data_IF_240466310848
#
_entry.id   IF_240466310848
#
_cell.length_a   1.000
_cell.length_b   1.000
_cell.length_c   1.000
_cell.angle_alpha   90.00
_cell.angle_beta   90.00
_cell.angle_gamma   90.00
#
_symmetry.space_group_name_H-M   'P 1'
#
loop_
_entity.id
_entity.type
_entity.pdbx_description
1 polymer ?
#
# COMPACT_ATOMS: atom_id res chain seq x y z
N UNK A 1 -39.61 -25.93 25.09
CA UNK A 1 -38.92 -25.59 23.94
C UNK A 1 -38.53 -26.71 23.24
N UNK A 2 -39.53 -27.23 21.90
CA UNK A 2 -39.49 -27.86 20.84
C UNK A 2 -38.14 -27.86 20.60
N UNK A 3 -37.16 -28.97 20.95
CA UNK A 3 -36.26 -29.11 19.79
C UNK A 3 -36.18 -29.51 18.80
N UNK A 4 -35.64 -28.50 17.91
CA UNK A 4 -35.74 -28.32 16.29
C UNK A 4 -34.34 -29.03 16.23
N UNK A 5 -34.43 -30.05 15.02
CA UNK A 5 -32.65 -30.62 14.30
C UNK A 5 -32.33 -29.34 13.50
N UNK A 6 -31.23 -28.94 14.07
CA UNK A 6 -30.54 -28.40 12.75
C UNK A 6 -30.32 -29.12 11.80
N UNK A 7 -30.10 -28.46 10.43
CA UNK A 7 -29.82 -29.35 9.15
C UNK A 7 -28.31 -29.33 9.02
N UNK A 8 -27.23 -30.21 8.97
CA UNK A 8 -26.22 -29.99 8.77
C UNK A 8 -25.61 -29.45 7.41
N UNK A 9 -25.29 -28.37 7.46
CA UNK A 9 -24.71 -27.68 6.68
C UNK A 9 -23.02 -27.79 6.27
N UNK A 10 -22.54 -27.93 5.53
CA UNK A 10 -20.52 -28.41 5.29
C UNK A 10 -19.78 -26.79 5.24
N UNK A 11 -20.85 -26.18 4.81
CA UNK A 11 -19.81 -24.48 4.89
C UNK A 11 -21.10 -23.46 5.27
N UNK A 12 -21.65 -23.33 6.23
CA UNK A 12 -22.28 -22.47 6.77
C UNK A 12 -21.73 -20.89 6.84
N UNK A 13 -22.42 -20.40 6.76
CA UNK A 13 -21.78 -18.55 6.34
C UNK A 13 -22.94 -18.04 7.54
N UNK A 14 -21.91 -17.69 8.35
CA UNK A 14 -21.90 -16.93 9.70
C UNK A 14 -21.08 -15.62 9.25
N UNK A 15 -22.00 -14.64 10.34
CA UNK A 15 -21.51 -13.51 9.98
C UNK A 15 -20.85 -12.35 8.50
N UNK A 16 -21.21 -13.38 7.41
CA UNK A 16 -20.92 -12.85 6.15
C UNK A 16 -19.24 -13.94 5.59
N UNK A 17 -18.52 -14.79 6.76
CA UNK A 17 -17.66 -15.89 6.99
C UNK A 17 -18.18 -16.99 6.39
N UNK A 18 -17.35 -17.53 5.25
CA UNK A 18 -18.05 -18.94 5.38
C UNK A 18 -17.12 -20.01 5.57
N UNK A 19 -17.58 -20.89 6.69
CA UNK A 19 -16.67 -21.78 7.33
C UNK A 19 -16.50 -23.03 6.70
N UNK A 20 -15.50 -23.54 7.05
CA UNK A 20 -15.69 -24.89 6.65
C UNK A 20 -15.19 -25.88 7.68
N UNK A 21 -15.30 -27.11 7.65
CA UNK A 21 -14.69 -28.24 8.97
C UNK A 21 -13.26 -27.74 9.78
N UNK A 22 -12.24 -27.55 8.56
CA UNK A 22 -11.03 -27.48 8.67
C UNK A 22 -10.09 -25.97 8.92
N UNK A 23 -11.40 -25.17 8.56
CA UNK A 23 -10.88 -23.63 8.46
C UNK A 23 -9.82 -23.52 7.42
N UNK A 24 -9.84 -24.38 6.64
CA UNK A 24 -8.85 -23.84 5.39
C UNK A 24 -9.25 -22.52 4.11
N UNK A 25 -10.16 -22.24 4.83
CA UNK A 25 -10.94 -20.65 3.98
C UNK A 25 -10.97 -20.67 2.84
N UNK A 26 -10.85 -22.45 1.90
CA UNK A 26 -11.04 -22.00 0.80
C UNK A 26 -11.94 -21.83 -0.01
N UNK A 27 -13.27 -21.77 0.42
CA UNK A 27 -14.52 -21.34 0.04
C UNK A 27 -14.59 -20.14 0.01
N UNK A 28 -14.43 -20.19 1.49
CA UNK A 28 -14.51 -18.24 1.78
C UNK A 28 -13.51 -17.09 0.71
N UNK A 29 -12.08 -17.79 0.92
CA UNK A 29 -10.65 -16.88 -0.50
C UNK A 29 -11.70 -16.69 -1.59
N UNK A 30 -12.50 -17.95 -2.07
CA UNK A 30 -12.92 -17.97 -3.04
C UNK A 30 -14.11 -17.22 -3.11
N UNK A 31 -14.90 -17.13 -2.38
CA UNK A 31 -15.91 -16.23 -2.71
C UNK A 31 -15.48 -14.19 -2.64
N UNK A 32 -14.54 -14.16 -1.65
CA UNK A 32 -14.41 -13.19 -1.78
C UNK A 32 -13.52 -12.45 -3.00
N UNK A 33 -13.35 -13.33 -3.66
CA UNK A 33 -12.16 -13.01 -4.91
C UNK A 33 -13.42 -12.90 -5.86
N UNK A 34 -14.16 -14.31 -6.40
CA UNK A 34 -15.54 -13.77 -7.12
C UNK A 34 -16.07 -12.36 -6.97
N UNK A 35 -16.60 -11.88 -5.52
CA UNK A 35 -16.87 -10.83 -4.88
C UNK A 35 -15.91 -9.86 -5.52
N UNK A 36 -14.90 -9.54 -5.34
CA UNK A 36 -13.78 -8.89 -5.56
C UNK A 36 -13.74 -8.58 -6.86
N UNK A 37 -13.78 -9.97 -7.93
CA UNK A 37 -13.69 -9.66 -9.54
C UNK A 37 -14.88 -8.79 -9.83
N UNK A 38 -16.26 -9.19 -9.41
CA UNK A 38 -17.43 -8.36 -9.91
C UNK A 38 -17.23 -6.48 -9.55
N UNK A 39 -16.69 -6.42 -8.53
CA UNK A 39 -16.38 -5.26 -8.28
C UNK A 39 -15.03 -3.92 -9.07
N UNK A 40 -14.12 -5.47 -9.31
CA UNK A 40 -13.20 -5.21 -10.44
C UNK A 40 -13.94 -4.71 -12.01
N UNK A 41 -14.88 -5.37 -12.77
CA UNK A 41 -15.22 -4.83 -13.92
C UNK A 41 -15.79 -3.56 -13.98
N UNK A 42 -16.41 -2.97 -12.72
CA UNK A 42 -17.18 -1.61 -12.26
C UNK A 42 -15.48 -0.93 -12.68
N UNK A 43 -14.58 -0.63 -12.26
CA UNK A 43 -12.98 -0.43 -12.08
C UNK A 43 -12.78 -0.44 -13.60
N UNK A 44 -13.14 -1.42 -14.19
CA UNK A 44 -12.46 -1.09 -15.67
C UNK A 44 -13.91 -0.21 -16.58
N UNK A 45 -14.83 -0.49 -16.17
CA UNK A 45 -15.65 0.22 -16.65
C UNK A 45 -15.55 1.70 -16.79
N UNK A 46 -15.50 2.17 -15.29
CA UNK A 46 -14.82 3.58 -15.13
C UNK A 46 -13.49 4.46 -15.38
N UNK A 47 -12.70 3.04 -15.64
CA UNK A 47 -11.31 3.43 -16.23
C UNK A 47 -11.67 3.85 -17.83
N UNK A 48 -12.61 3.27 -18.86
CA UNK A 48 -12.82 3.72 -19.26
C UNK A 48 -11.53 2.97 -20.83
N UNK A 49 -12.06 2.71 -22.14
CA UNK A 49 -11.43 2.80 -23.47
C UNK A 49 -10.13 2.97 -23.63
N UNK A 50 -10.97 4.52 -23.70
CA UNK A 50 -9.95 6.20 -24.60
C UNK A 50 -10.25 7.05 -23.92
N UNK A 51 -11.08 7.58 -23.58
CA UNK A 51 -11.79 8.44 -22.27
C UNK A 51 -12.04 7.66 -21.15
N UNK A 52 -11.41 7.65 -19.45
CA UNK A 52 -11.84 7.13 -18.27
C UNK A 52 -10.99 7.94 -17.22
N UNK A 53 -11.34 7.42 -15.80
CA UNK A 53 -11.12 8.09 -14.35
C UNK A 53 -9.75 8.37 -14.40
N UNK A 54 -9.20 9.21 -13.63
CA UNK A 54 -7.96 9.61 -13.46
C UNK A 54 -7.43 8.57 -12.58
N UNK A 55 -5.88 8.45 -12.32
CA UNK A 55 -5.23 7.35 -11.69
C UNK A 55 -5.72 7.17 -9.74
N UNK A 56 -6.05 8.79 -9.48
CA UNK A 56 -6.39 8.85 -7.79
C UNK A 56 -8.18 8.29 -7.97
N UNK A 57 -9.33 8.91 -8.19
CA UNK A 57 -10.25 7.82 -8.69
C UNK A 57 -10.08 6.95 -8.60
N UNK A 58 -9.40 6.41 -9.40
CA UNK A 58 -9.11 4.79 -9.87
C UNK A 58 -8.62 3.83 -8.51
N UNK A 59 -7.66 4.97 -7.85
CA UNK A 59 -7.27 3.89 -6.50
C UNK A 59 -8.15 4.29 -5.39
N UNK A 60 -8.53 5.07 -5.70
CA UNK A 60 -9.76 5.45 -4.84
C UNK A 60 -11.14 4.10 -4.56
N UNK A 61 -11.72 4.29 -5.76
CA UNK A 61 -12.28 3.20 -6.41
C UNK A 61 -12.08 2.07 -5.59
N UNK A 62 -11.05 1.03 -6.38
CA UNK A 62 -10.02 0.00 -5.56
C UNK A 62 -9.75 -0.10 -3.87
N UNK A 63 -9.61 1.21 -3.02
CA UNK A 63 -9.67 1.53 -2.06
C UNK A 63 -10.82 1.01 -0.88
N UNK A 64 -11.86 1.27 -1.66
CA UNK A 64 -13.13 1.86 -0.95
C UNK A 64 -14.00 0.79 -1.18
N UNK A 65 -14.00 0.26 -2.60
CA UNK A 65 -14.98 -1.13 -3.08
C UNK A 65 -14.26 -2.70 -3.11
N UNK A 66 -12.95 -2.54 -3.43
CA UNK A 66 -12.55 -3.60 -4.13
C UNK A 66 -11.75 -3.74 -2.63
N UNK A 67 -10.81 -3.73 -2.27
CA UNK A 67 -9.60 -3.45 -0.57
C UNK A 67 -10.40 -4.44 0.52
N UNK A 68 -11.74 -3.65 0.39
CA UNK A 68 -12.20 -4.05 2.13
C UNK A 68 -12.91 -5.74 2.42
N UNK A 69 -13.50 -5.83 0.42
CA UNK A 69 -13.87 -7.35 0.29
C UNK A 69 -12.93 -8.38 0.57
N UNK A 70 -11.67 -8.08 -0.21
CA UNK A 70 -10.28 -8.95 0.25
C UNK A 70 -9.97 -8.95 1.10
N UNK A 71 -10.24 -8.02 1.97
CA UNK A 71 -9.87 -8.16 3.34
C UNK A 71 -10.51 -8.62 4.42
N UNK A 72 -11.47 -8.67 4.02
CA UNK A 72 -12.92 -9.65 5.15
C UNK A 72 -12.55 -10.53 5.45
N UNK A 73 -12.39 -11.09 6.72
CA UNK A 73 -12.15 -12.34 7.00
C UNK A 73 -10.77 -12.85 7.31
N UNK A 74 -9.49 -11.84 7.24
CA UNK A 74 -8.22 -11.71 7.01
C UNK A 74 -7.56 -12.29 8.09
N UNK A 75 -8.09 -12.46 9.30
CA UNK A 75 -7.86 -12.83 10.34
C UNK A 75 -8.29 -13.73 10.97
N UNK A 76 -9.17 -14.67 9.79
CA UNK A 76 -9.45 -16.35 9.67
C UNK A 76 -8.76 -16.97 9.17
N UNK A 77 -8.41 -16.36 7.63
CA UNK A 77 -7.86 -16.92 6.81
C UNK A 77 -6.42 -16.94 6.66
N UNK A 78 -5.91 -15.78 7.48
CA UNK A 78 -4.48 -16.05 7.41
C UNK A 78 -3.68 -16.84 7.37
N UNK A 79 -4.19 -18.40 8.11
CA UNK A 79 -3.63 -19.47 8.39
C UNK A 79 -3.92 -20.64 7.02
N UNK A 80 -4.69 -20.11 6.04
CA UNK A 80 -4.68 -20.74 5.20
C UNK A 80 -3.25 -20.97 4.49
N UNK A 81 -3.25 -22.06 3.26
CA UNK A 81 -1.82 -22.51 2.55
C UNK A 81 -1.56 -21.06 1.45
N UNK A 82 -0.09 -21.18 1.39
CA UNK A 82 0.10 -19.57 0.88
C UNK A 82 -0.13 -19.82 -0.82
N UNK A 83 -0.36 -21.35 -1.41
CA UNK A 83 -0.73 -21.42 -2.51
C UNK A 83 -2.69 -20.61 -3.22
N UNK A 84 -3.88 -21.23 -1.64
CA UNK A 84 -4.31 -20.38 -1.56
C UNK A 84 -4.53 -18.79 -1.48
N UNK A 85 -3.77 -18.43 -0.58
CA UNK A 85 -3.40 -16.94 -0.20
C UNK A 85 -3.05 -16.35 -1.76
N UNK A 86 -1.85 -16.75 -2.31
CA UNK A 86 -1.89 -16.29 -3.35
C UNK A 86 -2.72 -15.66 -4.43
N UNK A 87 -3.85 -16.27 -4.51
CA UNK A 87 -5.05 -16.13 -5.72
C UNK A 87 -5.67 -14.84 -5.40
N UNK A 88 -5.67 -14.02 -3.62
CA UNK A 88 -6.08 -12.91 -3.77
C UNK A 88 -5.42 -11.44 -3.99
N UNK A 89 -3.71 -11.56 -3.99
CA UNK A 89 -3.41 -10.54 -5.01
C UNK A 89 -3.26 -10.64 -6.40
N UNK A 90 -4.04 -11.61 -7.16
CA UNK A 90 -4.20 -11.51 -8.22
C UNK A 90 -5.33 -10.54 -8.65
N UNK A 91 -6.08 -10.20 -8.02
CA UNK A 91 -7.37 -9.35 -8.22
C UNK A 91 -6.85 -7.94 -7.99
N UNK A 92 -6.04 -7.73 -7.34
CA UNK A 92 -4.79 -6.75 -6.28
C UNK A 92 -3.98 -5.93 -7.65
N UNK A 93 -3.70 -6.94 -8.17
CA UNK A 93 -2.24 -6.83 -9.77
C UNK A 93 -3.34 -6.30 -10.60
N UNK A 94 -4.53 -7.25 -11.16
CA UNK A 94 -5.38 -6.71 -12.33
C UNK A 94 -5.92 -5.28 -11.69
N UNK A 95 -6.22 -4.83 -10.51
CA UNK A 95 -6.74 -3.28 -10.24
C UNK A 95 -5.67 -2.55 -10.52
N UNK A 96 -4.56 -2.92 -9.95
CA UNK A 96 -3.26 -1.91 -10.41
C UNK A 96 -3.06 -1.49 -11.47
N UNK A 97 -2.60 -2.55 -12.19
CA UNK A 97 -2.71 -2.85 -14.28
C UNK A 97 -4.09 -2.07 -14.93
N UNK A 98 -5.09 -1.63 -14.12
CA UNK A 98 -6.26 -0.98 -14.68
C UNK A 98 -5.89 0.48 -14.60
N UNK A 99 -5.41 0.78 -13.07
CA UNK A 99 -5.22 2.00 -12.26
C UNK A 99 -3.99 2.68 -12.98
N UNK A 100 -2.96 1.85 -13.26
CA UNK A 100 -1.63 2.78 -14.30
C UNK A 100 -1.36 2.09 -15.60
N UNK A 101 -2.55 1.77 -16.36
CA UNK A 101 -2.12 1.42 -18.02
C UNK A 101 -1.07 0.42 -17.70
N UNK A 102 -0.44 0.16 -17.10
CA UNK A 102 0.75 -0.96 -17.41
C UNK A 102 0.10 -2.46 -18.13
N UNK A 103 1.09 -2.94 -18.96
CA UNK A 103 1.15 -4.06 -19.59
C UNK A 103 0.90 -5.35 -18.44
N UNK A 104 0.57 -6.19 -19.01
CA UNK A 104 0.72 -7.75 -18.59
C UNK A 104 2.03 -8.10 -18.11
N UNK A 105 2.85 -7.90 -18.85
CA UNK A 105 4.24 -8.46 -18.60
C UNK A 105 5.11 -7.31 -17.34
N UNK A 106 4.54 -6.15 -16.96
CA UNK A 106 5.32 -5.36 -15.93
C UNK A 106 5.44 -6.40 -14.79
N UNK A 107 6.57 -6.07 -14.47
CA UNK A 107 6.61 -7.08 -12.76
C UNK A 107 5.73 -6.43 -11.88
N UNK A 108 5.10 -7.52 -10.80
CA UNK A 108 3.90 -6.67 -10.31
C UNK A 108 4.08 -5.79 -8.99
N UNK A 109 4.94 -6.43 -8.28
CA UNK A 109 5.88 -5.37 -7.29
C UNK A 109 5.73 -3.94 -8.27
N UNK A 110 6.36 -3.27 -9.36
CA UNK A 110 6.53 -2.06 -9.91
C UNK A 110 5.28 -2.10 -9.66
N UNK A 111 3.90 -2.53 -10.57
CA UNK A 111 3.02 -2.19 -11.14
C UNK A 111 2.39 -1.41 -9.60
N UNK A 112 1.94 -2.28 -8.40
CA UNK A 112 1.50 -1.89 -6.96
C UNK A 112 2.29 -0.79 -6.49
N UNK A 113 3.75 -0.40 -6.54
CA UNK A 113 4.63 0.66 -6.41
C UNK A 113 3.88 2.00 -7.22
N UNK A 114 4.23 1.74 -8.64
CA UNK A 114 3.20 2.90 -9.21
C UNK A 114 1.68 3.38 -9.06
N UNK A 115 1.17 2.23 -8.68
CA UNK A 115 -0.51 2.35 -8.41
C UNK A 115 -0.49 3.25 -7.22
N UNK A 116 0.64 3.57 -6.20
CA UNK A 116 0.24 3.71 -4.73
C UNK A 116 -0.26 2.39 -3.92
N UNK A 117 -0.34 1.36 -4.43
CA UNK A 117 -1.25 0.35 -3.60
C UNK A 117 -0.25 -0.66 -2.97
N UNK A 118 -0.29 -0.74 -1.37
CA UNK A 118 0.47 -1.84 -0.92
C UNK A 118 -0.31 -3.57 -0.86
N UNK A 119 1.03 -3.77 -1.35
CA UNK A 119 0.54 -5.92 -1.49
C UNK A 119 -0.12 -6.01 -0.08
N UNK A 120 -1.20 -6.72 -0.79
CA UNK A 120 -2.38 -7.50 0.39
C UNK A 120 -1.79 -8.29 1.54
N UNK A 121 -0.13 -8.62 0.92
CA UNK A 121 0.53 -9.88 1.91
C UNK A 121 0.95 -8.68 3.12
N UNK A 122 1.68 -7.49 2.76
CA UNK A 122 1.83 -6.65 3.81
C UNK A 122 0.85 -5.96 4.69
N UNK A 123 -0.16 -5.50 3.55
CA UNK A 123 -1.68 -5.28 4.79
C UNK A 123 -2.17 -5.85 5.39
N UNK A 124 -2.50 -7.55 5.17
CA UNK A 124 -2.83 -8.14 6.31
C UNK A 124 -1.86 -8.50 7.37
N UNK A 125 -0.46 -8.92 7.27
CA UNK A 125 0.58 -8.09 8.30
C UNK A 125 -0.07 -7.05 9.36
N UNK A 126 -0.02 -5.81 8.60
CA UNK A 126 -0.79 -4.90 9.35
C UNK A 126 -2.25 -5.44 9.86
N UNK A 127 -3.34 -5.42 9.33
CA UNK A 127 -4.14 -5.85 10.00
C UNK A 127 -4.32 -7.39 10.97
N UNK A 128 -3.40 -7.69 10.72
CA UNK A 128 -3.29 -9.00 11.77
C UNK A 128 -2.54 -8.37 13.28
N UNK A 129 -1.22 -7.46 12.84
CA UNK A 129 -1.32 -6.78 14.08
C UNK A 129 -1.95 -5.81 14.93
N UNK A 130 -3.33 -5.93 14.40
CA UNK A 130 -4.43 -5.20 14.97
C UNK A 130 -4.48 -5.63 16.37
N UNK A 131 -4.47 -4.79 17.24
CA UNK A 131 -4.70 -5.08 19.34
C UNK A 131 -5.78 -6.43 19.40
N UNK A 132 -6.67 -6.11 19.12
CA UNK A 132 -7.68 -7.65 19.03
C UNK A 132 -7.45 -8.65 19.00
N UNK A 133 -6.30 -8.70 17.82
CA UNK A 133 -6.02 -10.32 17.22
C UNK A 133 -4.61 -10.76 18.35
N UNK A 134 -3.83 -9.89 18.03
CA UNK A 134 -2.23 -10.22 18.90
C UNK A 134 -3.24 -10.30 20.60
N UNK A 135 -3.92 -9.36 20.76
CA UNK A 135 -3.89 -9.40 22.59
C UNK A 135 -4.79 -10.81 22.61
N UNK A 136 -5.38 -11.54 21.80
CA UNK A 136 -6.08 -12.94 22.05
C UNK A 136 -5.08 -13.75 21.67
N UNK A 137 -4.62 -13.68 21.14
CA UNK A 137 -3.17 -14.93 20.89
C UNK A 137 -2.46 -14.59 22.24
N UNK A 138 -1.90 -13.63 22.50
CA UNK A 138 -1.10 -13.11 23.95
C UNK A 138 -1.35 -13.53 25.40
N UNK A 139 -3.48 -13.57 25.40
CA UNK A 139 -3.88 -13.24 26.54
C UNK A 139 -4.98 -14.70 26.54
N UNK A 140 -4.83 -15.39 25.95
CA UNK A 140 -5.64 -16.78 26.08
C UNK A 140 -5.35 -17.63 27.28
N UNK A 141 -4.74 -17.16 28.45
CA UNK A 141 -4.80 -17.32 30.16
C UNK A 141 -4.56 -16.43 30.93
N UNK A 142 -4.18 -14.93 29.89
CA UNK A 142 -4.35 -14.06 31.04
C UNK A 142 -5.21 -12.53 30.12
N UNK A 143 -6.30 -12.44 30.60
CA UNK A 143 -6.76 -11.00 30.15
C UNK A 143 -6.37 -10.04 31.63
N UNK A 144 -5.46 -9.36 31.23
CA UNK A 144 -4.93 -8.47 32.26
C UNK A 144 -3.40 -8.11 32.29
N UNK A 145 -3.24 -6.57 31.87
CA UNK A 145 -1.63 -6.06 31.52
C UNK A 145 -1.17 -6.27 32.50
N UNK A 146 -0.27 -7.20 32.96
CA UNK A 146 0.35 -7.33 34.25
C UNK A 146 1.63 -6.17 34.58
N UNK A 147 2.27 -5.98 32.80
CA UNK A 147 3.74 -5.24 32.73
C UNK A 147 3.36 -3.70 32.96
N UNK A 148 1.86 -3.09 32.40
CA UNK A 148 1.72 -1.73 32.79
C UNK A 148 0.80 -1.37 33.96
N UNK A 149 0.66 -2.24 34.42
CA UNK A 149 0.01 -2.29 36.06
C UNK A 149 1.10 -2.35 37.04
N UNK A 150 1.85 -3.07 36.82
CA UNK A 150 3.44 -2.97 37.87
C UNK A 150 4.05 -1.10 38.14
N UNK A 151 4.54 -0.53 37.22
CA UNK A 151 4.97 0.68 37.23
C UNK A 151 4.04 2.07 37.83
N UNK A 152 2.88 1.61 37.16
CA UNK A 152 1.43 2.78 37.20
C UNK A 152 0.46 2.20 39.02
N UNK A 153 1.16 1.05 39.64
CA UNK A 153 1.00 0.86 40.91
C UNK A 153 1.82 0.98 41.68
N UNK A 154 3.15 1.17 40.75
CA UNK A 154 4.19 1.76 41.88
C UNK A 154 4.09 3.04 41.97
N UNK A 155 3.94 3.77 40.84
CA UNK A 155 3.65 5.25 41.13
C UNK A 155 2.41 5.57 42.27
N UNK A 156 0.84 4.94 42.05
CA UNK A 156 0.27 4.91 42.82
C UNK A 156 0.27 4.90 44.43
N UNK A 157 1.21 3.50 44.50
CA UNK A 157 1.72 3.13 45.97
C UNK A 157 2.44 4.58 46.33
N UNK A 158 3.54 5.07 45.94
CA UNK A 158 4.25 6.22 46.39
C UNK A 158 3.51 7.31 46.56
N UNK A 159 2.53 7.77 45.48
CA UNK A 159 1.74 8.72 45.80
C UNK A 159 0.26 9.00 47.12
N UNK A 160 0.20 7.37 46.97
CA UNK A 160 -0.35 7.02 48.56
C UNK A 160 0.31 6.85 49.77
N UNK A 161 1.09 6.63 50.02
CA UNK A 161 2.30 6.86 50.97
C UNK A 161 2.51 8.37 50.97
N UNK A 162 2.94 9.38 50.12
CA UNK A 162 3.28 11.10 50.47
C UNK A 162 1.75 11.68 50.84
N UNK A 163 0.30 11.19 50.13
CA UNK A 163 -0.78 11.56 50.45
C UNK A 163 -1.07 11.65 51.95
N UNK A 164 -0.59 10.97 53.21
CA UNK A 164 -0.83 10.70 54.45
C UNK A 164 0.13 11.75 55.13
N UNK A 165 0.66 12.97 54.19
CA UNK A 165 1.74 13.64 55.28
C UNK A 165 1.69 14.99 54.40
N UNK A 166 0.97 14.71 53.00
CA UNK A 166 1.09 16.13 51.90
C UNK A 166 -0.37 16.15 51.14
N UNK A 167 -0.98 17.01 51.27
CA UNK A 167 -2.25 17.29 50.19
C UNK A 167 -1.77 17.07 48.94
N UNK A 168 -1.96 15.73 48.03
CA UNK A 168 -1.34 16.49 46.73
C UNK A 168 -2.60 16.43 45.57
N UNK A 169 -2.24 17.62 44.71
CA UNK A 169 -2.83 17.87 43.48
C UNK A 169 -1.93 17.38 42.09
N UNK A 170 -2.81 17.04 41.45
CA UNK A 170 -2.29 16.68 40.36
C UNK A 170 -2.38 18.05 38.94
N UNK A 171 -1.38 18.40 38.89
CA UNK A 171 -1.63 19.34 37.29
C UNK A 171 -0.95 19.19 36.18
N UNK A 172 -1.21 19.13 35.07
CA UNK A 172 -0.22 19.21 33.68
C UNK A 172 0.56 20.44 33.49
N UNK A 173 1.92 20.11 33.46
CA UNK A 173 3.00 20.92 33.39
C UNK A 173 3.56 20.72 31.82
N UNK A 174 3.21 21.76 30.76
CA UNK A 174 4.04 21.34 29.66
C UNK A 174 5.52 21.49 29.67
N UNK A 175 6.45 20.81 29.04
CA UNK A 175 7.67 20.61 28.92
C UNK A 175 8.11 22.11 28.85
N UNK A 176 9.41 21.73 29.30
CA UNK A 176 10.38 23.29 29.11
C UNK A 176 10.45 24.04 29.36
N UNK A 177 9.30 24.32 30.23
CA UNK A 177 9.04 25.55 31.05
C UNK A 177 10.05 26.10 32.07
N UNK A 178 11.15 25.67 32.32
CA UNK A 178 12.12 26.15 33.24
C UNK A 178 12.05 25.95 35.05
N UNK A 179 10.52 24.92 34.84
CA UNK A 179 10.77 24.78 36.24
C UNK A 179 11.69 23.42 36.92
N UNK A 180 12.14 24.82 37.93
CA UNK A 180 12.88 23.19 38.65
C UNK A 180 12.42 22.04 39.14
N UNK A 181 12.92 20.97 38.18
CA UNK A 181 12.78 19.53 38.89
C UNK A 181 12.01 18.68 37.51
N UNK A 182 10.94 19.52 36.98
CA UNK A 182 10.78 19.69 35.85
C UNK A 182 11.32 19.37 34.95
N UNK A 183 12.26 20.22 34.47
CA UNK A 183 13.43 20.29 33.08
C UNK A 183 14.45 18.83 33.85
N UNK A 184 14.66 18.46 35.11
CA UNK A 184 15.34 16.89 35.45
C UNK A 184 14.49 15.78 35.13
N UNK A 185 13.49 16.29 34.69
CA UNK A 185 12.29 14.51 34.75
C UNK A 185 12.02 14.75 33.06
N UNK A 186 12.29 15.61 32.47
CA UNK A 186 12.27 16.03 31.28
C UNK A 186 13.89 15.28 30.49
N UNK A 187 14.96 15.57 31.28
CA UNK A 187 15.88 15.15 30.69
C UNK A 187 16.15 13.32 30.80
N UNK A 188 15.98 13.10 32.44
CA UNK A 188 15.38 11.72 32.58
C UNK A 188 14.82 10.98 31.84
N UNK A 189 13.59 11.69 31.25
CA UNK A 189 13.09 10.82 30.33
C UNK A 189 13.27 10.56 29.13
N UNK A 190 14.41 11.52 28.76
CA UNK A 190 15.32 11.48 27.16
C UNK A 190 16.49 10.79 27.21
N UNK A 191 16.83 10.42 28.22
CA UNK A 191 18.30 9.82 28.83
C UNK A 191 17.29 8.04 28.61
N UNK A 192 16.14 8.00 29.42
CA UNK A 192 15.70 6.87 29.16
C UNK A 192 15.27 6.30 27.95
N UNK A 193 15.10 7.21 26.70
CA UNK A 193 14.80 6.72 24.92
C UNK A 193 16.49 6.07 25.00
N UNK A 194 17.55 6.22 25.26
CA UNK A 194 18.65 5.94 24.65
C UNK A 194 19.23 4.59 25.22
N UNK A 195 18.72 4.09 26.84
CA UNK A 195 19.00 2.95 26.99
C UNK A 195 18.69 1.80 26.55
N UNK A 196 19.48 0.92 26.69
CA UNK A 196 19.43 -0.21 25.89
C UNK A 196 18.12 -1.09 26.61
N UNK A 197 17.01 -1.38 25.77
CA UNK A 197 15.87 -2.31 26.25
C UNK A 197 16.22 -3.48 26.74
N UNK A 198 17.13 -3.75 27.84
CA UNK A 198 17.77 -5.34 28.10
C UNK A 198 16.35 -5.44 29.23
N UNK A 199 15.53 -6.69 28.57
CA UNK A 199 14.24 -7.43 29.16
C UNK A 199 13.72 -6.89 29.69
N UNK A 200 12.73 -5.65 29.13
CA UNK A 200 11.42 -5.46 28.62
C UNK A 200 10.59 -6.13 27.94
N UNK A 201 9.21 -6.75 27.92
CA UNK A 201 8.22 -7.03 27.21
C UNK A 201 7.99 -5.77 26.96
N UNK A 202 8.28 -5.83 25.74
CA UNK A 202 7.79 -4.59 24.89
C UNK A 202 6.14 -4.90 24.97
N UNK A 203 5.60 -3.34 24.95
CA UNK A 203 4.04 -3.05 24.81
C UNK A 203 2.94 -3.63 23.53
N UNK A 204 2.07 -3.98 23.79
CA UNK A 204 1.44 -3.89 22.41
C UNK A 204 1.61 -2.90 21.80
N UNK A 205 1.61 -1.34 21.86
CA UNK A 205 1.78 -0.22 21.30
C UNK A 205 2.95 0.07 20.61
N UNK A 206 3.71 -0.18 21.39
CA UNK A 206 5.14 -0.46 20.50
C UNK A 206 5.55 -1.05 19.71
N UNK A 207 5.05 -2.57 19.97
CA UNK A 207 5.12 -3.75 18.95
C UNK A 207 4.25 -3.65 17.59
N UNK A 208 3.20 -2.61 17.71
CA UNK A 208 2.69 -2.27 16.78
C UNK A 208 3.16 -1.24 16.02
N UNK A 209 3.63 -0.14 16.83
CA UNK A 209 4.01 1.22 16.37
C UNK A 209 5.76 0.32 15.49
N UNK A 210 6.47 -0.34 15.94
CA UNK A 210 7.21 -0.77 15.46
C UNK A 210 7.02 -1.86 14.13
N UNK A 211 6.17 -2.34 14.33
CA UNK A 211 5.82 -3.24 13.07
C UNK A 211 5.65 -2.49 12.10
N UNK A 212 4.11 -1.72 12.42
CA UNK A 212 3.56 -0.61 11.30
C UNK A 212 4.84 0.34 10.64
N UNK A 213 5.81 0.74 11.11
CA UNK A 213 6.67 1.52 10.97
C UNK A 213 7.93 0.75 9.64
N UNK A 214 7.62 -0.44 10.13
CA UNK A 214 8.74 -1.34 9.10
C UNK A 214 8.38 -1.93 8.24
N UNK A 215 6.81 -1.91 7.83
CA UNK A 215 6.31 -2.34 6.77
C UNK A 215 5.86 -1.02 6.06
N UNK A 216 5.81 0.20 6.97
CA UNK A 216 5.98 1.53 5.85
C UNK A 216 7.06 1.89 5.56
N UNK A 217 8.31 1.60 6.18
CA UNK A 217 9.65 1.67 5.63
C UNK A 217 9.80 0.69 4.19
N UNK A 218 9.64 -0.95 4.23
CA UNK A 218 9.53 -1.30 3.36
C UNK A 218 8.69 -1.29 2.20
N UNK A 219 7.67 -0.44 2.62
CA UNK A 219 6.52 -0.24 1.33
C UNK A 219 7.15 1.15 0.61
N UNK A 220 7.88 1.62 1.52
CA UNK A 220 8.25 3.47 0.98
C UNK A 220 9.62 2.96 -0.26
N UNK A 221 10.24 2.37 0.46
CA UNK A 221 11.58 1.92 -0.52
C UNK A 221 11.15 1.13 -1.79
N UNK A 222 11.34 1.45 -2.99
CA UNK A 222 11.01 1.41 -4.10
C UNK A 222 11.57 0.29 -4.70
N UNK A 223 11.02 -0.76 -5.48
CA UNK A 223 11.43 -2.11 -6.14
C UNK A 223 12.52 -1.93 -6.67
N UNK A 224 13.73 -3.07 -6.82
CA UNK A 224 14.74 -2.90 -7.12
C UNK A 224 14.64 -3.24 -9.32
N UNK A 225 14.37 -2.34 -9.73
CA UNK A 225 14.07 -2.19 -11.08
C UNK A 225 14.96 -1.44 -11.92
N UNK A 226 15.96 -1.78 -13.08
CA UNK A 226 16.59 -1.06 -13.79
C UNK A 226 16.34 0.32 -14.31
N UNK A 227 14.87 0.57 -14.37
CA UNK A 227 13.82 1.35 -14.57
C UNK A 227 14.18 2.70 -13.61
N UNK A 228 14.47 2.42 -12.30
CA UNK A 228 14.41 3.19 -11.34
C UNK A 228 15.98 3.81 -11.16
N UNK A 229 17.18 2.95 -11.52
CA UNK A 229 18.40 2.98 -11.32
C UNK A 229 18.68 4.32 -12.90
N UNK A 230 18.03 4.92 -12.96
CA UNK A 230 18.60 6.01 -14.25
C UNK A 230 17.93 7.25 -13.37
N UNK A 231 19.39 8.45 -13.80
CA UNK A 231 19.08 9.58 -12.86
C UNK A 231 18.02 10.81 -13.02
N UNK A 232 17.28 10.19 -13.72
CA UNK A 232 15.74 10.94 -13.88
C UNK A 232 14.82 10.27 -13.02
N UNK A 233 14.33 10.36 -12.20
CA UNK A 233 13.10 9.77 -11.23
C UNK A 233 11.69 9.65 -11.89
N UNK A 234 11.11 9.03 -11.88
CA UNK A 234 9.62 8.78 -12.79
C UNK A 234 8.67 10.21 -12.15
N UNK A 235 8.33 11.12 -12.78
CA UNK A 235 7.55 12.01 -11.91
C UNK A 235 9.00 13.25 -12.22
N UNK A 236 9.70 13.55 -12.15
CA UNK A 236 10.58 14.46 -12.89
C UNK A 236 10.11 15.79 -14.13
N UNK A 237 9.17 16.71 -13.49
CA UNK A 237 8.70 17.64 -14.87
C UNK A 237 9.59 17.77 -15.87
N UNK A 238 9.74 17.39 -16.95
CA UNK A 238 10.10 17.70 -18.00
C UNK A 238 10.21 19.33 -18.14
N UNK A 239 10.75 19.89 -17.63
CA UNK A 239 10.84 21.58 -18.05
C UNK A 239 10.70 21.79 -19.34
N UNK A 240 9.80 21.79 -19.92
CA UNK A 240 9.00 21.80 -21.13
C UNK A 240 7.69 22.71 -21.07
N UNK A 241 8.21 24.57 -21.38
CA UNK A 241 6.80 25.05 -21.69
C UNK A 241 5.93 24.51 -22.28
N UNK A 242 5.13 23.85 -22.55
CA UNK A 242 3.69 23.18 -23.32
C UNK A 242 2.68 22.78 -22.30
N UNK A 243 1.51 22.70 -23.24
CA UNK A 243 0.15 22.54 -22.64
C UNK A 243 0.26 20.74 -21.48
N UNK A 244 -1.01 20.83 -20.94
CA UNK A 244 -0.43 19.38 -20.04
C UNK A 244 -0.39 18.44 -20.41
N UNK A 245 -1.71 18.25 -21.41
CA UNK A 245 -1.16 16.94 -22.76
C UNK A 245 0.21 16.69 -23.48
N UNK A 246 0.62 17.71 -23.78
CA UNK A 246 1.93 17.38 -24.40
C UNK A 246 3.30 17.17 -23.71
N UNK A 247 3.01 17.82 -22.27
CA UNK A 247 4.34 17.39 -20.97
C UNK A 247 3.67 15.93 -20.80
N UNK A 248 2.77 15.84 -20.60
CA UNK A 248 2.13 14.03 -20.09
C UNK A 248 2.28 13.30 -21.38
N UNK A 249 2.27 13.42 -22.54
CA UNK A 249 2.70 12.65 -23.85
C UNK A 249 3.78 12.41 -23.73
N UNK A 250 4.79 13.23 -23.58
CA UNK A 250 6.45 13.77 -23.92
C UNK A 250 6.90 12.81 -22.31
N UNK A 251 6.36 12.86 -21.53
CA UNK A 251 6.80 12.12 -20.45
C UNK A 251 6.18 10.54 -20.45
N UNK A 252 5.11 10.00 -21.09
CA UNK A 252 5.20 8.77 -21.39
C UNK A 252 5.75 8.38 -22.59
N UNK A 253 6.44 9.09 -23.44
CA UNK A 253 7.15 8.59 -24.81
C UNK A 253 8.75 8.71 -23.72
N UNK A 254 9.37 9.45 -22.99
CA UNK A 254 10.40 9.22 -22.56
C UNK A 254 10.62 7.99 -21.40
N UNK A 255 9.78 7.97 -20.73
CA UNK A 255 8.92 6.52 -19.96
C UNK A 255 9.34 5.17 -20.65
N UNK A 256 8.89 5.28 -21.86
CA UNK A 256 7.66 4.39 -23.05
C UNK A 256 6.44 4.14 -22.52
N UNK A 257 5.94 4.87 -21.53
CA UNK A 257 4.64 3.95 -21.26
C UNK A 257 3.06 4.87 -22.59
N UNK A 258 3.44 4.80 -23.69
CA UNK A 258 2.70 5.00 -24.58
C UNK A 258 1.66 3.71 -24.83
N UNK A 259 0.47 3.54 -24.91
CA UNK A 259 -0.88 2.47 -25.46
C UNK A 259 -0.50 1.95 -26.47
N UNK A 260 -0.09 0.74 -27.16
CA UNK A 260 -0.03 0.61 -28.46
C UNK A 260 1.65 0.75 -28.49
N UNK A 261 2.86 0.30 -28.35
CA UNK A 261 3.70 0.16 -28.20
C UNK A 261 4.44 -1.74 -28.55
N UNK A 262 4.82 -1.70 -29.86
CA UNK A 262 5.06 -3.27 -29.82
C UNK A 262 6.43 -3.95 -29.07
N UNK A 263 6.76 -4.67 -28.52
CA UNK A 263 8.09 -5.49 -28.15
C UNK A 263 8.47 -6.03 -28.82
N UNK A 264 9.88 -5.78 -29.03
CA UNK A 264 10.85 -6.48 -29.81
C UNK A 264 12.25 -6.39 -29.20
N UNK A 265 13.28 -7.68 -28.98
CA UNK A 265 14.49 -7.98 -28.52
C UNK A 265 14.24 -7.35 -26.95
N UNK A 266 12.96 -7.70 -26.07
CA UNK A 266 13.94 -7.11 -25.30
C UNK A 266 13.42 -5.59 -24.96
N UNK A 267 13.43 -4.38 -26.04
CA UNK A 267 13.06 -3.57 -26.21
C UNK A 267 11.40 -2.53 -26.92
N UNK A 268 11.18 -1.52 -26.00
CA UNK A 268 10.26 -1.14 -26.67
C UNK A 268 10.44 -0.61 -27.92
N UNK A 269 9.23 -0.63 -29.12
CA UNK A 269 9.69 -0.41 -30.42
C UNK A 269 8.61 -0.05 -31.26
N UNK A 270 8.65 1.30 -31.91
CA UNK A 270 7.51 1.90 -32.79
C UNK A 270 7.92 1.30 -34.53
N UNK A 271 7.13 1.13 -35.25
CA UNK A 271 6.90 0.76 -36.75
C UNK A 271 8.06 1.26 -37.33
N UNK A 272 8.17 2.70 -36.97
CA UNK A 272 8.62 3.87 -38.07
C UNK A 272 8.79 4.85 -37.36
N UNK A 273 10.06 5.27 -37.84
CA UNK A 273 10.30 6.77 -36.88
C UNK A 273 10.43 8.18 -38.11
N UNK A 274 9.24 8.72 -38.48
CA UNK A 274 8.80 9.53 -39.31
C UNK A 274 10.23 10.02 -39.94
N UNK A 275 10.80 10.58 -38.99
CA UNK A 275 12.05 11.41 -39.32
C UNK A 275 13.16 10.92 -40.06
N UNK A 276 13.65 9.77 -40.09
CA UNK A 276 14.57 9.13 -40.68
C UNK A 276 14.23 7.61 -40.88
N UNK A 277 12.79 7.52 -41.31
CA UNK A 277 12.62 6.24 -41.72
C UNK A 277 13.19 5.00 -41.29
N UNK A 278 13.71 4.97 -39.64
CA UNK A 278 14.26 3.72 -39.25
C UNK A 278 13.12 2.88 -38.99
N UNK A 279 13.24 1.85 -39.39
CA UNK A 279 12.10 0.34 -38.80
C UNK A 279 12.32 0.15 -37.35
N UNK A 280 11.32 -0.37 -36.76
CA UNK A 280 11.23 -0.71 -35.25
C UNK A 280 12.50 0.68 -34.27
N UNK A 281 11.80 2.16 -34.37
CA UNK A 281 12.58 3.00 -33.61
C UNK A 281 12.03 2.77 -32.36
N UNK A 282 13.43 2.67 -31.38
CA UNK A 282 12.97 2.73 -30.12
C UNK A 282 12.76 4.19 -29.35
N UNK A 283 12.32 4.03 -28.10
CA UNK A 283 11.61 5.64 -27.25
C UNK A 283 13.42 6.39 -27.72
N UNK A 284 14.13 5.69 -27.23
CA UNK A 284 15.58 6.75 -27.01
C UNK A 284 15.99 7.02 -28.38
N UNK A 285 15.60 6.47 -29.61
CA UNK A 285 16.40 7.28 -30.87
C UNK A 285 15.23 8.07 -31.29
N UNK A 286 13.71 8.10 -30.96
CA UNK A 286 13.11 8.67 -31.61
C UNK A 286 13.25 10.07 -30.26
N UNK A 287 13.51 10.06 -29.33
CA UNK A 287 14.64 11.33 -28.80
C UNK A 287 15.43 12.17 -29.53
N UNK A 288 15.72 11.06 -29.45
CA UNK A 288 17.51 11.39 -30.02
C UNK A 288 17.23 11.83 -31.47
N UNK A 289 16.82 11.36 -32.21
CA UNK A 289 16.49 11.53 -33.97
C UNK A 289 15.60 13.14 -33.54
N UNK A 290 14.58 13.53 -32.59
CA UNK A 290 13.93 14.51 -32.18
C UNK A 290 15.01 15.87 -31.86
N UNK A 291 15.83 15.21 -31.46
CA UNK A 291 16.68 16.47 -30.32
C UNK A 291 17.24 17.71 -31.28
N UNK A 292 17.25 17.98 -32.50
CA UNK A 292 17.26 19.12 -33.09
C UNK A 292 15.69 19.64 -33.10
N UNK A 293 14.94 19.74 -32.68
CA UNK A 293 13.72 20.41 -32.44
C UNK A 293 13.85 20.51 -30.70
N UNK A 294 13.99 22.09 -30.50
CA UNK A 294 14.10 22.07 -29.21
C UNK A 294 12.97 23.74 -29.43
N UNK A 295 12.36 23.09 -30.50
CA UNK A 295 11.10 23.86 -30.29
C UNK A 295 9.55 23.62 -29.93
N UNK A 296 9.39 24.24 -28.97
CA UNK A 296 7.47 23.29 -28.59
C UNK A 296 6.89 23.10 -29.77
N UNK A 297 6.80 23.61 -30.43
CA UNK A 297 5.93 23.59 -31.84
C UNK A 297 6.14 22.39 -32.41
N UNK A 298 7.22 22.06 -32.58
CA UNK A 298 8.30 21.08 -33.70
C UNK A 298 8.02 19.60 -33.20
N UNK A 299 8.23 19.57 -31.45
CA UNK A 299 7.71 18.16 -30.81
C UNK A 299 6.47 18.10 -30.81
N UNK A 300 5.53 19.48 -31.20
CA UNK A 300 4.12 18.72 -30.90
C UNK A 300 3.46 18.40 -32.60
N UNK A 301 3.90 18.74 -33.35
CA UNK A 301 3.74 17.87 -34.67
C UNK A 301 4.48 17.03 -34.72
N UNK A 302 5.60 16.91 -34.31
CA UNK A 302 6.33 15.48 -34.20
C UNK A 302 5.30 14.02 -33.49
N UNK A 303 4.58 14.46 -32.62
CA UNK A 303 3.92 13.96 -31.57
C UNK A 303 2.38 13.34 -32.28
N UNK A 304 2.14 14.46 -33.56
CA UNK A 304 0.36 14.52 -33.53
C UNK A 304 1.01 13.41 -35.20
N UNK A 305 2.18 13.72 -35.78
CA UNK A 305 2.40 13.10 -37.17
C UNK A 305 3.06 11.38 -37.22
N UNK A 306 3.17 10.99 -35.60
CA UNK A 306 3.05 9.92 -35.02
C UNK A 306 1.98 9.35 -34.53
N UNK A 307 0.98 9.69 -34.54
CA UNK A 307 -0.35 9.75 -33.87
C UNK A 307 -0.39 9.64 -32.11
N UNK A 308 0.90 9.72 -31.87
CA UNK A 308 0.87 9.90 -30.11
C UNK A 308 0.12 10.57 -29.13
N UNK A 309 -0.60 11.77 -29.84
CA UNK A 309 -1.17 13.15 -29.46
C UNK A 309 -2.96 12.13 -29.21
N UNK A 310 -3.09 10.91 -29.88
CA UNK A 310 -4.37 10.59 -29.76
C UNK A 310 -4.79 9.11 -28.34
N UNK A 311 -3.60 9.23 -28.06
CA UNK A 311 -2.98 8.19 -27.12
C UNK A 311 -3.46 8.56 -25.94
N UNK A 312 -3.41 10.42 -25.46
CA UNK A 312 -3.35 10.90 -24.15
C UNK A 312 -4.58 11.22 -23.24
#
# INVERSE_FOLDING_TARGET
MESKSLPYEKHPKYLGYILDPEIFSNKHIDYVINKGRKRLDLLKYIAGRYWGADAGTLRLTYTSLIRPVLEYGSQIYFSASRTNLAKLPRVQSSAARIITGMRHSCPTDLVLFEADIMPLDLRRKLLLSNRSAIQHLSDWTNVGDKASLSLSVSILKNLKELSHQHEIYSQWIPSHIGLFGNDTADLLAKEGVTEDLMSRTLTFSEIFSKTKSLIQELWKTPPTHPWYNRQVAPGGALSIKANRVVQTTISRLASGHTRGLSFHLGQKIYENCTKCNLVLATPDHLLLCAGHLFQPLLVYDFLRTLGLMDLV
#
